data_IF_067068348975
#
_entry.id   IF_067068348975
#
_cell.length_a   1.000
_cell.length_b   1.000
_cell.length_c   1.000
_cell.angle_alpha   90.00
_cell.angle_beta   90.00
_cell.angle_gamma   90.00
#
_symmetry.space_group_name_H-M   'P 1'
#
loop_
_entity.id
_entity.type
_entity.pdbx_description
1 polymer ?
#
# COMPACT_ATOMS: atom_id res chain seq x y z
N UNK A 1 -17.92 10.46 -8.39
CA UNK A 1 -18.58 10.05 -8.92
C UNK A 1 -20.16 9.43 -8.71
N UNK A 2 -21.09 9.60 -8.22
CA UNK A 2 -21.83 8.53 -7.23
C UNK A 2 -22.33 8.02 -7.80
N UNK A 3 -22.21 6.48 -7.74
CA UNK A 3 -21.88 5.30 -7.89
C UNK A 3 -23.65 5.28 -8.30
N UNK A 4 -23.87 4.67 -9.82
CA UNK A 4 -25.53 4.57 -10.36
C UNK A 4 -26.00 3.67 -9.20
N UNK A 5 -25.75 2.61 -8.71
CA UNK A 5 -26.14 2.01 -8.03
C UNK A 5 -26.97 2.46 -6.65
N UNK A 6 -26.24 3.49 -6.14
CA UNK A 6 -26.40 4.56 -4.85
C UNK A 6 -27.39 5.36 -5.36
N UNK A 7 -27.81 5.98 -6.78
CA UNK A 7 -28.89 6.77 -7.73
C UNK A 7 -30.03 5.42 -7.36
N UNK A 8 -29.54 4.46 -7.85
CA UNK A 8 -31.07 3.46 -7.79
C UNK A 8 -31.38 3.05 -6.84
N UNK A 9 -31.05 3.28 -5.49
CA UNK A 9 -31.71 3.23 -4.28
C UNK A 9 -32.08 4.30 -3.66
N UNK A 10 -31.61 5.57 -4.25
CA UNK A 10 -32.26 6.50 -3.97
C UNK A 10 -34.02 6.37 -4.64
N UNK A 11 -33.74 6.36 -5.99
CA UNK A 11 -34.76 6.02 -6.65
C UNK A 11 -36.12 5.03 -6.69
N UNK A 12 -35.59 3.78 -5.58
CA UNK A 12 -36.38 2.85 -5.20
C UNK A 12 -36.94 3.34 -3.84
N UNK A 13 -36.32 4.21 -3.14
CA UNK A 13 -36.70 4.45 -1.75
C UNK A 13 -37.50 5.47 -1.98
N UNK A 14 -37.40 6.88 -2.97
CA UNK A 14 -38.34 7.57 -3.54
C UNK A 14 -39.76 6.93 -3.89
N UNK A 15 -39.95 6.20 -4.81
CA UNK A 15 -41.16 5.57 -5.43
C UNK A 15 -41.61 4.80 -4.88
N UNK A 16 -41.13 3.90 -3.47
CA UNK A 16 -41.65 2.98 -2.45
C UNK A 16 -42.06 3.66 -1.17
N UNK A 17 -41.79 5.19 -0.79
CA UNK A 17 -42.32 5.91 -0.21
C UNK A 17 -43.57 6.72 -0.57
N UNK A 18 -43.79 6.89 -2.14
CA UNK A 18 -44.92 6.95 -2.76
C UNK A 18 -46.20 6.36 -2.77
N UNK A 19 -45.57 4.91 -2.51
CA UNK A 19 -46.49 3.65 -3.18
C UNK A 19 -47.05 2.98 -2.17
N UNK A 20 -46.06 2.91 -0.78
CA UNK A 20 -46.49 2.34 0.21
C UNK A 20 -46.28 0.91 0.17
N UNK A 21 -45.08 0.49 -0.83
CA UNK A 21 -44.92 -1.12 -0.99
C UNK A 21 -43.98 -0.75 0.09
N UNK A 22 -43.60 -2.23 0.39
CA UNK A 22 -42.32 -2.64 1.40
C UNK A 22 -41.49 -2.68 0.74
N UNK A 23 -40.15 -1.34 1.09
CA UNK A 23 -39.04 -1.13 0.96
C UNK A 23 -38.30 -1.98 1.19
N UNK A 24 -38.56 -2.56 2.10
CA UNK A 24 -37.51 -2.86 3.13
C UNK A 24 -37.17 -4.18 2.59
N UNK A 25 -37.48 -4.80 1.77
CA UNK A 25 -37.06 -6.26 1.07
C UNK A 25 -35.99 -5.64 0.18
N UNK A 26 -36.31 -5.01 -0.98
CA UNK A 26 -35.56 -4.11 -2.00
C UNK A 26 -34.29 -3.40 -1.56
N UNK A 27 -34.59 -2.89 -0.75
CA UNK A 27 -33.39 -2.07 0.08
C UNK A 27 -32.62 -2.80 0.94
N UNK A 28 -33.08 -4.28 1.76
CA UNK A 28 -31.87 -4.87 2.58
C UNK A 28 -31.12 -5.79 0.97
N UNK A 29 -31.62 -5.95 0.48
CA UNK A 29 -30.77 -6.91 -0.61
C UNK A 29 -29.80 -5.84 -1.56
N UNK A 30 -30.40 -4.44 -1.89
CA UNK A 30 -29.64 -4.11 -1.99
C UNK A 30 -28.48 -3.52 -1.40
N UNK A 31 -28.62 -3.27 -0.71
CA UNK A 31 -27.49 -2.93 0.75
C UNK A 31 -26.73 -3.98 0.83
N UNK A 32 -27.23 -5.26 0.82
CA UNK A 32 -26.70 -6.84 0.98
C UNK A 32 -25.67 -6.74 -0.26
N UNK A 33 -26.17 -6.64 -1.61
CA UNK A 33 -24.99 -6.58 -2.86
C UNK A 33 -24.39 -5.49 -2.64
N UNK A 34 -24.19 -4.39 -2.28
CA UNK A 34 -23.29 -3.43 -1.74
C UNK A 34 -21.77 -3.97 -0.71
N UNK A 35 -22.92 -4.01 0.19
CA UNK A 35 -21.73 -4.78 1.41
C UNK A 35 -20.82 -5.80 0.66
N UNK A 36 -21.35 -6.65 -0.32
CA UNK A 36 -20.79 -8.01 -0.76
C UNK A 36 -20.25 -6.97 -1.75
N UNK A 37 -20.06 -5.92 -2.58
CA UNK A 37 -19.09 -5.27 -3.23
C UNK A 37 -18.23 -4.74 -2.77
N UNK A 38 -18.27 -3.93 -1.68
CA UNK A 38 -17.40 -3.51 -0.81
C UNK A 38 -16.24 -4.22 -0.23
N UNK A 39 -16.87 -5.47 0.18
CA UNK A 39 -15.97 -6.70 0.44
C UNK A 39 -14.87 -7.37 -0.65
N UNK A 40 -15.57 -7.21 -1.78
CA UNK A 40 -14.49 -7.62 -2.82
C UNK A 40 -13.25 -6.58 -3.26
N UNK A 41 -13.71 -5.40 -3.14
CA UNK A 41 -12.86 -4.45 -3.34
C UNK A 41 -12.01 -4.34 -1.93
N UNK A 42 -12.25 -4.53 -0.89
CA UNK A 42 -11.61 -4.78 0.17
C UNK A 42 -10.16 -5.52 -0.04
N UNK A 43 -10.80 -7.02 -0.40
CA UNK A 43 -10.02 -8.00 -0.23
C UNK A 43 -8.82 -7.95 -1.69
N UNK A 44 -9.61 -7.31 -2.81
CA UNK A 44 -8.55 -7.08 -4.14
C UNK A 44 -8.35 -6.05 -3.97
N UNK A 45 -7.91 -4.86 -2.80
CA UNK A 45 -7.19 -3.76 -2.19
C UNK A 45 -6.03 -4.82 -1.73
N UNK A 46 -6.37 -5.58 -0.30
CA UNK A 46 -5.65 -5.84 0.14
C UNK A 46 -4.26 -6.90 -0.95
N UNK A 47 -4.93 -7.79 -1.78
CA UNK A 47 -4.45 -8.59 -2.68
C UNK A 47 -3.60 -7.69 -3.54
N UNK A 48 -3.84 -6.56 -3.84
CA UNK A 48 -3.28 -5.85 -4.70
C UNK A 48 -1.80 -4.81 -3.91
N UNK A 49 -2.55 -5.00 -2.56
CA UNK A 49 -1.52 -3.49 -1.40
C UNK A 49 -0.28 -4.72 -1.33
N UNK A 50 -0.05 -6.05 -1.16
CA UNK A 50 1.07 -7.04 -0.70
C UNK A 50 2.36 -6.98 -1.72
N UNK A 51 2.05 -7.18 -3.16
CA UNK A 51 3.22 -7.13 -4.06
C UNK A 51 3.70 -6.11 -4.28
N UNK A 52 2.96 -4.73 -4.27
CA UNK A 52 3.10 -3.37 -4.13
C UNK A 52 3.85 -3.04 -3.03
N UNK A 53 3.23 -3.26 -1.75
CA UNK A 53 3.99 -2.95 -0.38
C UNK A 53 6.05 -3.84 -0.55
N UNK A 54 5.84 -5.34 -1.08
CA UNK A 54 7.15 -6.03 -1.19
C UNK A 54 8.24 -5.32 -2.89
N UNK A 55 7.62 -4.97 -3.44
CA UNK A 55 8.18 -4.45 -4.71
C UNK A 55 8.79 -3.02 -3.92
N UNK A 56 7.96 -2.50 -3.24
CA UNK A 56 8.64 -1.23 -2.54
C UNK A 56 9.85 -1.21 -1.69
N UNK A 57 9.65 -2.54 -0.83
CA UNK A 57 10.79 -3.04 0.37
C UNK A 57 11.61 -3.26 -0.35
N UNK A 58 11.79 -3.68 -1.33
CA UNK A 58 13.05 -4.53 -2.61
C UNK A 58 13.52 -3.08 -2.76
N UNK A 59 13.09 -2.36 -3.70
CA UNK A 59 13.46 -1.30 -4.19
C UNK A 59 14.30 -0.53 -3.34
N UNK A 60 13.48 0.00 -2.34
CA UNK A 60 14.32 1.24 -1.17
C UNK A 60 15.42 0.19 -0.38
N UNK A 61 14.93 -1.01 0.24
CA UNK A 61 16.10 -1.47 0.80
C UNK A 61 16.88 -2.44 0.48
N UNK A 62 16.36 -3.64 -0.55
CA UNK A 62 17.34 -5.08 -0.63
C UNK A 62 18.35 -4.28 -2.17
N UNK A 63 17.73 -3.31 -2.83
CA UNK A 63 18.57 -2.91 -4.01
C UNK A 63 19.92 -2.28 -3.32
N UNK A 64 19.62 -1.00 -2.06
CA UNK A 64 20.81 -0.14 -2.01
C UNK A 64 21.57 -1.33 -0.93
N UNK A 65 21.26 -1.88 -0.25
CA UNK A 65 22.13 -3.32 0.35
C UNK A 65 23.10 -3.74 -0.86
N UNK A 66 22.02 -4.54 -1.67
CA UNK A 66 23.25 -5.34 -2.92
C UNK A 66 23.97 -4.60 -3.81
N UNK A 67 22.93 -3.56 -4.11
CA UNK A 67 24.43 -2.17 -4.65
C UNK A 67 25.44 -2.04 -4.21
N UNK A 68 25.38 -1.51 -2.64
CA UNK A 68 27.20 -1.70 -1.84
C UNK A 68 27.63 -2.72 -1.95
N UNK A 69 27.04 -4.05 -1.83
CA UNK A 69 27.79 -5.11 -1.75
C UNK A 69 28.66 -5.60 -3.05
N UNK A 70 28.40 -5.22 -4.18
CA UNK A 70 28.56 -5.09 -5.59
C UNK A 70 29.40 -4.19 -5.89
N UNK A 71 29.13 -2.62 -5.27
CA UNK A 71 30.14 -1.55 -5.04
C UNK A 71 31.36 -1.72 -4.81
N UNK A 72 31.20 -2.85 -3.55
CA UNK A 72 32.60 -2.77 -2.34
C UNK A 72 33.57 -3.99 -3.43
N UNK A 73 32.81 -4.94 -3.58
CA UNK A 73 33.66 -5.95 -4.71
C UNK A 73 34.06 -5.45 -6.23
N UNK A 74 33.73 -4.58 -6.96
CA UNK A 74 34.09 -3.55 -8.02
C UNK A 74 35.51 -3.20 -7.50
N UNK A 75 35.15 -2.40 -6.75
CA UNK A 75 35.63 -1.51 -6.08
C UNK A 75 37.07 -2.00 -5.29
N UNK A 76 37.06 -2.87 -4.73
CA UNK A 76 38.08 -4.39 -4.29
C UNK A 76 39.09 -4.53 -5.87
N UNK A 77 38.19 -5.05 -7.17
CA UNK A 77 39.00 -5.52 -8.33
C UNK A 77 39.59 -4.04 -8.94
N UNK A 78 39.46 -2.35 -9.02
CA UNK A 78 40.07 -1.74 -9.83
C UNK A 78 41.23 -1.44 -8.73
N UNK A 79 41.58 -1.74 -7.30
CA UNK A 79 42.19 -2.03 -6.75
C UNK A 79 42.53 -0.24 -5.96
N UNK A 80 41.19 0.33 -5.75
CA UNK A 80 40.85 1.42 -5.04
C UNK A 80 41.28 1.34 -3.60
N UNK A 81 42.12 1.96 -3.46
CA UNK A 81 43.37 1.88 -1.80
C UNK A 81 42.34 2.66 -0.83
N UNK A 82 40.96 1.95 -0.38
CA UNK A 82 39.64 2.77 0.11
C UNK A 82 40.43 2.86 1.80
N UNK A 83 41.20 4.16 1.93
CA UNK A 83 41.54 4.76 3.15
C UNK A 83 40.24 5.25 4.36
N UNK A 84 40.42 4.73 5.54
CA UNK A 84 39.33 4.40 6.77
C UNK A 84 38.76 5.52 6.88
N UNK A 85 39.07 7.08 6.68
CA UNK A 85 37.89 8.02 6.64
C UNK A 85 37.45 7.71 5.53
N UNK A 86 37.61 7.21 4.06
CA UNK A 86 36.51 6.87 3.11
C UNK A 86 35.31 6.11 3.48
N UNK A 87 35.82 5.42 4.05
CA UNK A 87 34.88 3.69 4.57
C UNK A 87 33.98 4.23 5.65
N UNK A 88 34.26 4.85 6.24
CA UNK A 88 33.47 5.46 7.14
C UNK A 88 32.31 6.68 6.65
N UNK A 89 32.70 7.28 5.80
CA UNK A 89 31.58 8.42 5.75
C UNK A 89 30.77 7.80 4.42
N UNK A 90 31.38 6.79 3.57
CA UNK A 90 30.62 5.98 2.34
C UNK A 90 30.10 5.44 3.55
N UNK A 91 29.89 4.92 4.82
CA UNK A 91 29.17 3.68 5.41
C UNK A 91 28.02 4.49 6.54
N UNK A 92 28.42 5.94 6.81
CA UNK A 92 27.70 6.79 7.54
C UNK A 92 26.39 7.00 6.59
N UNK A 93 27.08 7.70 4.95
CA UNK A 93 25.80 8.28 4.07
C UNK A 93 24.90 6.93 3.90
N UNK A 94 25.61 5.91 3.39
CA UNK A 94 24.53 4.87 3.48
C UNK A 94 23.53 4.10 4.52
N UNK A 95 24.27 4.62 5.79
CA UNK A 95 23.15 3.97 6.91
C UNK A 95 22.55 5.02 7.21
N UNK A 96 22.75 6.33 7.56
CA UNK A 96 21.59 7.42 7.06
C UNK A 96 20.38 7.35 5.98
N UNK A 97 21.02 6.84 4.89
CA UNK A 97 19.87 6.66 3.56
C UNK A 97 18.71 5.38 4.14
N UNK A 98 19.68 4.47 4.13
CA UNK A 98 18.80 3.49 5.06
C UNK A 98 17.65 3.39 5.79
N UNK A 99 18.43 4.18 6.90
CA UNK A 99 17.90 4.62 8.42
C UNK A 99 16.24 6.07 7.88
N UNK A 100 16.60 6.63 7.09
CA UNK A 100 15.97 7.61 6.37
C UNK A 100 14.24 6.81 5.67
N UNK A 101 14.89 6.03 4.79
CA UNK A 101 14.01 5.14 4.47
C UNK A 101 13.38 4.12 4.88
N UNK A 102 13.91 3.01 5.83
CA UNK A 102 13.08 2.74 7.02
C UNK A 102 12.27 3.35 7.70
N UNK A 103 12.08 4.86 8.24
CA UNK A 103 11.26 5.86 8.85
C UNK A 103 10.46 5.87 7.73
N UNK A 104 10.17 6.09 6.38
CA UNK A 104 9.42 6.22 5.99
C UNK A 104 8.36 5.23 5.31
N UNK A 105 9.01 4.47 5.46
CA UNK A 105 8.57 2.51 5.37
C UNK A 105 7.77 2.28 6.62
N UNK A 106 8.38 2.82 8.00
CA UNK A 106 7.30 2.81 9.48
C UNK A 106 6.34 3.25 8.97
N UNK A 107 6.31 4.61 8.98
CA UNK A 107 5.13 5.37 8.57
C UNK A 107 4.18 4.98 7.45
N UNK A 108 4.42 4.73 6.35
CA UNK A 108 3.26 3.92 5.29
C UNK A 108 2.48 2.38 6.03
N UNK A 109 3.19 1.99 6.80
CA UNK A 109 2.77 0.98 7.63
C UNK A 109 0.82 0.98 8.28
N UNK A 110 -0.04 0.61 7.24
CA UNK A 110 -1.49 1.04 7.73
C UNK A 110 -1.64 0.47 9.38
N UNK A 111 -2.09 1.64 10.19
CA UNK A 111 -2.27 1.35 11.16
C UNK A 111 -3.46 -0.02 11.01
N UNK A 112 -3.42 -0.83 11.10
CA UNK A 112 -4.22 -1.72 11.10
C UNK A 112 -4.79 -2.31 12.99
N UNK A 113 -5.22 -1.27 13.39
CA UNK A 113 -5.67 -1.50 14.27
C UNK A 113 -7.53 -2.21 14.16
N UNK A 114 -7.29 -3.60 14.99
CA UNK A 114 -8.10 -4.47 14.67
C UNK A 114 -8.57 -4.40 16.50
N UNK A 115 -9.84 -3.58 16.78
CA UNK A 115 -10.18 -3.29 18.06
C UNK A 115 -11.97 -3.50 17.64
#
# INVERSE_FOLDING_TARGET
SPSDDLRNLLWQTLNSIKTGASIRDSMSVAIEQIVREQHILVEEYGRKLSPLAMFYMMMAVIAPSLGVAILIVIATFIGLRLRLPVLLTMAGGIGFMQFMFLAIIRSSRPPVDFD
#
